data_IF_557045751696
#
_entry.id   IF_557045751696
#
_cell.length_a   1.000
_cell.length_b   1.000
_cell.length_c   1.000
_cell.angle_alpha   90.00
_cell.angle_beta   90.00
_cell.angle_gamma   90.00
#
_symmetry.space_group_name_H-M   'P 1'
#
loop_
_entity.id
_entity.type
_entity.pdbx_description
1 polymer ?
#
# COMPACT_ATOMS: atom_id res chain seq x y z
N UNK A 1 23.55 8.83 -20.52
CA UNK A 1 23.15 8.99 -18.90
C UNK A 1 22.52 7.94 -17.74
N UNK A 2 23.04 7.49 -16.91
CA UNK A 2 22.63 6.43 -15.91
C UNK A 2 21.15 6.54 -15.85
N UNK A 3 19.93 6.20 -16.28
CA UNK A 3 18.35 6.87 -15.40
C UNK A 3 18.42 6.00 -14.24
N UNK A 4 18.63 6.94 -13.11
CA UNK A 4 19.00 6.30 -11.78
C UNK A 4 17.09 6.21 -10.89
N UNK A 5 16.12 6.25 -11.79
CA UNK A 5 14.90 6.43 -11.02
C UNK A 5 14.34 4.77 -11.72
N UNK A 6 14.83 3.72 -12.22
CA UNK A 6 14.86 2.48 -12.52
C UNK A 6 15.57 1.88 -11.66
N UNK A 7 15.79 1.12 -10.79
CA UNK A 7 16.54 -0.41 -10.35
C UNK A 7 16.59 -0.92 -11.47
N UNK A 8 18.38 -1.07 -11.82
CA UNK A 8 18.89 -2.25 -12.70
C UNK A 8 18.72 -3.54 -12.35
N UNK A 9 18.22 -4.28 -12.80
CA UNK A 9 18.37 -6.11 -12.07
C UNK A 9 19.05 -6.54 -13.22
N UNK A 10 20.05 -6.85 -13.03
CA UNK A 10 20.89 -7.67 -14.05
C UNK A 10 21.40 -9.04 -13.46
N UNK A 11 21.89 -8.64 -12.28
CA UNK A 11 21.99 -10.22 -11.74
C UNK A 11 21.42 -11.00 -11.14
N UNK A 12 21.29 -11.99 -10.34
CA UNK A 12 20.56 -12.85 -9.43
C UNK A 12 20.27 -11.93 -8.13
N UNK A 13 21.82 -11.18 -7.85
CA UNK A 13 21.46 -10.70 -6.31
C UNK A 13 20.62 -9.58 -6.72
N UNK A 14 20.39 -8.78 -7.80
CA UNK A 14 19.57 -7.85 -7.69
C UNK A 14 17.95 -8.19 -7.82
N UNK A 15 17.53 -9.53 -7.87
CA UNK A 15 16.40 -9.45 -7.66
C UNK A 15 16.09 -10.09 -6.40
N UNK A 16 17.46 -10.36 -5.71
CA UNK A 16 17.12 -10.62 -3.98
C UNK A 16 17.31 -9.55 -3.26
N UNK A 17 17.66 -8.61 -3.83
CA UNK A 17 17.96 -7.13 -3.17
C UNK A 17 16.48 -6.45 -3.33
N UNK A 18 15.87 -6.75 -4.41
CA UNK A 18 14.57 -6.12 -4.50
C UNK A 18 13.35 -6.74 -3.99
N UNK A 19 13.33 -8.41 -3.93
CA UNK A 19 12.61 -8.92 -3.49
C UNK A 19 12.63 -8.64 -1.49
N UNK A 20 14.05 -8.34 -1.30
CA UNK A 20 14.70 -7.76 0.21
C UNK A 20 13.69 -6.60 0.53
N UNK A 21 14.05 -5.81 0.07
CA UNK A 21 13.11 -3.97 0.23
C UNK A 21 11.92 -4.27 -0.07
N UNK A 22 10.83 -5.18 -0.86
CA UNK A 22 10.10 -5.19 -0.47
C UNK A 22 9.50 -6.13 0.59
N UNK A 23 10.19 -7.12 0.89
CA UNK A 23 10.30 -7.53 2.41
C UNK A 23 9.85 -6.72 3.84
N UNK A 24 11.15 -5.86 3.38
CA UNK A 24 11.75 -4.97 5.00
C UNK A 24 10.27 -4.15 4.58
N UNK A 25 9.72 -3.49 3.34
CA UNK A 25 8.26 -2.53 3.26
C UNK A 25 7.30 -3.26 3.77
N UNK A 26 6.82 -4.30 3.66
CA UNK A 26 5.99 -4.69 4.22
C UNK A 26 5.77 -5.29 5.56
N UNK A 27 6.93 -5.65 6.29
CA UNK A 27 6.96 -6.09 7.40
C UNK A 27 6.72 -4.53 8.08
N UNK A 28 7.47 -3.34 7.92
CA UNK A 28 7.19 -2.59 8.51
C UNK A 28 5.42 -1.26 8.51
N UNK A 29 4.82 -2.10 7.68
CA UNK A 29 3.52 -1.65 7.13
C UNK A 29 2.24 -2.50 7.89
N UNK A 30 3.42 -4.10 7.95
CA UNK A 30 2.42 -5.29 8.44
C UNK A 30 2.16 -4.28 9.58
N UNK A 31 3.09 -4.33 10.81
CA UNK A 31 3.14 -3.92 11.96
C UNK A 31 2.51 -2.78 12.53
N UNK A 32 2.61 -2.09 11.99
CA UNK A 32 2.04 -0.28 11.86
C UNK A 32 0.01 -1.19 11.79
N UNK A 33 -0.08 -1.63 10.95
CA UNK A 33 -1.43 -2.09 10.61
C UNK A 33 -2.13 -2.63 11.63
N UNK A 34 -1.70 -4.07 12.02
CA UNK A 34 -1.57 -4.76 13.14
C UNK A 34 -1.96 -3.86 14.42
N UNK A 35 -0.89 -2.93 15.03
CA UNK A 35 -1.02 -2.29 16.00
C UNK A 35 -2.33 -1.29 15.88
N UNK A 36 -2.39 -0.61 14.53
CA UNK A 36 -3.69 -0.27 14.30
C UNK A 36 -5.20 -0.73 14.75
N UNK A 37 -4.99 -2.29 14.30
CA UNK A 37 -6.02 -3.19 14.64
C UNK A 37 -6.27 -3.56 16.00
N UNK A 38 -5.15 -3.87 16.39
CA UNK A 38 -5.22 -4.13 18.21
C UNK A 38 -6.23 -2.79 18.58
N UNK A 39 -5.25 -1.50 18.51
CA UNK A 39 -6.25 -0.55 19.10
C UNK A 39 -7.64 -0.40 18.71
N UNK A 40 -8.43 -0.56 17.35
CA UNK A 40 -9.61 -0.40 17.19
C UNK A 40 -10.36 -1.35 17.57
N UNK A 41 -10.07 -2.67 17.54
CA UNK A 41 -10.47 -3.68 18.35
C UNK A 41 -11.18 -3.67 19.51
N UNK A 42 -10.05 -3.01 20.47
CA UNK A 42 -10.32 -2.56 22.19
C UNK A 42 -11.18 -1.57 21.91
N UNK A 43 -11.20 -0.53 20.91
CA UNK A 43 -12.65 0.11 21.18
C UNK A 43 -13.91 -0.05 20.67
N UNK A 44 -14.08 -0.78 19.47
CA UNK A 44 -15.00 -2.12 19.23
C UNK A 44 -15.07 -2.60 20.39
N UNK A 45 -14.67 -3.19 20.76
CA UNK A 45 -15.03 -3.82 22.27
C UNK A 45 -15.62 -3.09 23.71
N UNK A 46 -14.64 -2.21 23.76
CA UNK A 46 -15.33 -0.41 24.79
C UNK A 46 -16.69 -0.23 24.44
N UNK A 47 -16.95 0.05 23.42
CA UNK A 47 -17.76 1.21 22.80
C UNK A 47 -19.02 -0.51 22.32
N UNK A 48 -18.70 -1.66 22.55
CA UNK A 48 -20.16 -2.58 22.33
C UNK A 48 -20.57 -2.43 21.49
N UNK A 49 -19.95 -2.28 20.03
CA UNK A 49 -20.33 -1.95 18.72
C UNK A 49 -21.18 -3.24 17.63
N UNK A 50 -20.57 -4.20 18.53
CA UNK A 50 -20.78 -5.57 17.95
C UNK A 50 -22.35 -5.63 17.81
N UNK A 51 -22.83 -5.59 19.25
CA UNK A 51 -24.16 -5.82 19.62
C UNK A 51 -24.85 -3.92 19.60
N UNK A 52 -24.48 -2.94 19.67
CA UNK A 52 -25.10 -1.66 18.98
C UNK A 52 -23.61 -0.86 17.94
N UNK A 53 -24.47 -1.83 16.54
CA UNK A 53 -23.99 -0.90 15.61
C UNK A 53 -24.54 0.66 14.97
N UNK A 54 -25.03 1.01 15.70
CA UNK A 54 -26.14 2.39 15.52
C UNK A 54 -25.52 3.68 16.36
N UNK A 55 -24.68 3.06 16.96
CA UNK A 55 -23.99 3.89 18.63
C UNK A 55 -23.78 5.21 17.28
N UNK A 56 -24.03 6.12 18.37
CA UNK A 56 -23.27 7.44 17.58
C UNK A 56 -22.32 7.60 17.96
N UNK A 57 -21.02 7.95 17.24
CA UNK A 57 -19.44 8.12 17.72
C UNK A 57 -19.61 9.27 17.14
N UNK A 58 -18.39 9.82 18.06
CA UNK A 58 -17.44 10.74 17.15
C UNK A 58 -16.78 10.77 15.90
N UNK A 59 -17.15 11.78 15.30
CA UNK A 59 -17.02 12.01 13.79
C UNK A 59 -15.23 11.38 13.56
N UNK A 60 -14.83 12.33 14.37
CA UNK A 60 -13.07 12.33 14.66
C UNK A 60 -12.68 11.01 14.68
N UNK A 61 -12.99 10.08 15.82
CA UNK A 61 -12.68 8.45 16.26
C UNK A 61 -12.27 8.03 14.93
N UNK A 62 -13.58 7.87 13.82
CA UNK A 62 -12.99 7.11 12.72
C UNK A 62 -12.67 7.65 11.30
N UNK A 63 -12.45 8.65 11.29
CA UNK A 63 -11.61 9.86 10.43
C UNK A 63 -10.16 9.35 10.96
N UNK A 64 -10.21 9.31 12.59
CA UNK A 64 -8.42 9.45 12.84
C UNK A 64 -7.97 7.55 12.37
N UNK A 65 -8.71 7.22 12.61
CA UNK A 65 -8.35 5.42 12.39
C UNK A 65 -8.28 5.59 10.57
N UNK A 66 -9.38 5.96 10.47
CA UNK A 66 -9.61 5.93 8.52
C UNK A 66 -8.20 6.09 8.13
N UNK A 67 -7.85 7.29 8.57
CA UNK A 67 -6.33 8.21 7.48
C UNK A 67 -5.19 7.55 8.03
N UNK A 68 -5.23 6.78 9.42
CA UNK A 68 -4.21 6.20 9.75
C UNK A 68 -4.10 4.83 8.53
N UNK A 69 -5.06 3.84 8.97
CA UNK A 69 -5.09 2.48 8.20
C UNK A 69 -5.39 2.62 6.51
N UNK A 70 -5.66 3.93 5.54
CA UNK A 70 -5.82 4.25 4.85
C UNK A 70 -4.20 4.64 3.89
N UNK A 71 -3.43 5.28 5.00
CA UNK A 71 -2.38 5.72 4.68
C UNK A 71 -1.24 4.41 4.64
N UNK A 72 -1.34 3.34 5.57
CA UNK A 72 -0.60 1.84 6.03
C UNK A 72 -1.00 1.10 4.40
N UNK A 73 -2.21 1.17 4.32
CA UNK A 73 -3.00 -0.13 3.32
C UNK A 73 -2.71 0.49 2.00
N UNK A 74 -2.42 1.88 1.96
CA UNK A 74 -1.80 2.33 0.51
C UNK A 74 -0.42 2.37 0.09
N UNK A 75 0.36 2.26 0.96
CA UNK A 75 1.77 1.39 1.07
C UNK A 75 2.33 0.02 0.63
N UNK A 76 1.05 -0.50 1.25
CA UNK A 76 1.10 -2.02 1.21
C UNK A 76 0.46 -2.54 -0.05
N UNK A 77 -0.34 -1.27 -0.81
CA UNK A 77 -0.76 -1.90 -2.43
C UNK A 77 0.58 -1.44 -3.34
N UNK A 78 1.01 0.14 -2.95
CA UNK A 78 2.18 -0.22 -3.92
C UNK A 78 3.18 -0.79 -3.89
N UNK A 79 3.85 -1.61 -2.92
CA UNK A 79 4.72 -2.34 -2.85
C UNK A 79 4.23 -4.18 -3.54
N UNK A 80 2.87 -4.05 -2.85
CA UNK A 80 2.27 -5.54 -3.95
C UNK A 80 1.70 -5.53 -5.47
N UNK A 81 0.58 -4.47 -5.35
CA UNK A 81 -0.28 -3.60 -6.36
C UNK A 81 0.56 -3.24 -7.63
N UNK A 82 1.58 -2.06 -7.57
CA UNK A 82 1.92 -1.15 -8.54
C UNK A 82 2.56 -2.06 -9.86
N UNK A 83 2.45 -1.14 -11.29
CA UNK A 83 2.77 -1.57 -12.58
C UNK A 83 3.78 -0.53 -12.64
N UNK A 84 4.01 0.79 -12.56
CA UNK A 84 4.45 1.91 -13.39
C UNK A 84 5.98 1.39 -13.60
N UNK A 85 6.60 1.85 -14.42
CA UNK A 85 8.08 1.29 -14.51
C UNK A 85 9.54 2.05 -13.81
N UNK A 86 8.97 2.61 -12.83
CA UNK A 86 9.62 3.43 -11.91
C UNK A 86 9.23 2.91 -10.62
N UNK A 87 8.01 2.24 -10.50
CA UNK A 87 7.58 1.94 -9.01
C UNK A 87 8.47 0.47 -8.61
N UNK A 88 8.45 0.14 -7.07
CA UNK A 88 8.95 -0.86 -7.16
C UNK A 88 8.17 -1.42 -6.45
N UNK A 89 7.30 -3.04 -6.78
CA UNK A 89 6.37 -4.00 -6.31
C UNK A 89 6.52 -5.71 -6.39
N UNK A 90 5.67 -6.15 -6.27
CA UNK A 90 5.53 -7.53 -6.11
C UNK A 90 5.13 -8.27 -7.96
N UNK A 91 4.16 -7.20 -8.15
CA UNK A 91 3.08 -8.04 -9.18
C UNK A 91 4.03 -7.06 -10.36
N UNK A 92 5.25 -6.14 -10.43
CA UNK A 92 6.04 -5.82 -11.01
C UNK A 92 7.18 -6.69 -11.32
N UNK A 93 7.61 -7.28 -10.31
CA UNK A 93 8.63 -8.46 -10.28
C UNK A 93 8.50 -9.40 -10.83
N UNK A 94 6.98 -10.32 -9.96
CA UNK A 94 6.41 -11.14 -11.14
C UNK A 94 6.82 -10.94 -13.08
N UNK A 95 5.39 -10.40 -13.12
CA UNK A 95 4.52 -9.79 -14.53
C UNK A 95 5.68 -9.43 -14.80
N UNK A 96 6.68 -8.51 -14.79
CA UNK A 96 7.52 -7.31 -15.83
C UNK A 96 9.41 -8.68 -15.74
N UNK A 97 10.01 -8.57 -14.77
CA UNK A 97 11.36 -8.63 -14.21
C UNK A 97 11.60 -10.00 -14.10
N UNK A 98 10.88 -11.08 -13.72
CA UNK A 98 10.89 -12.47 -13.90
C UNK A 98 10.47 -12.72 -15.23
N UNK A 99 9.57 -12.48 -15.71
CA UNK A 99 9.59 -12.61 -17.47
C UNK A 99 10.16 -12.28 -18.43
N UNK A 100 10.84 -11.78 -17.98
CA UNK A 100 12.15 -11.62 -19.10
C UNK A 100 13.19 -12.55 -18.80
N UNK A 101 13.63 -12.76 -17.65
CA UNK A 101 14.84 -13.24 -17.39
C UNK A 101 14.81 -15.21 -17.23
N UNK A 102 14.41 -15.76 -18.52
CA UNK A 102 14.47 -17.28 -18.60
C UNK A 102 15.27 -18.14 -17.35
N UNK A 103 16.41 -18.07 -16.81
CA UNK A 103 17.18 -18.50 -15.76
C UNK A 103 16.15 -18.56 -14.77
N UNK A 104 15.76 -17.13 -14.13
CA UNK A 104 14.87 -16.61 -13.28
C UNK A 104 13.65 -17.11 -13.22
N UNK A 105 13.07 -17.23 -14.04
CA UNK A 105 11.98 -18.04 -14.57
C UNK A 105 11.69 -19.55 -14.60
N UNK A 106 12.62 -20.38 -14.87
CA UNK A 106 13.11 -21.64 -14.28
C UNK A 106 12.94 -21.77 -13.19
N UNK A 107 14.14 -20.90 -12.11
CA UNK A 107 13.71 -21.26 -10.69
C UNK A 107 12.70 -21.27 -9.93
N UNK A 108 12.15 -19.80 -10.18
CA UNK A 108 10.70 -19.40 -9.23
C UNK A 108 9.35 -19.65 -9.78
N UNK A 109 9.65 -20.26 -11.19
CA UNK A 109 8.24 -20.88 -12.11
C UNK A 109 7.87 -19.30 -12.53
N UNK A 110 6.04 -19.83 -13.00
CA UNK A 110 5.39 -18.73 -13.76
C UNK A 110 4.36 -18.46 -12.55
N UNK A 111 4.15 -17.16 -12.54
CA UNK A 111 2.79 -16.86 -11.35
C UNK A 111 1.37 -17.90 -11.55
N UNK A 112 1.34 -18.63 -10.42
CA UNK A 112 -0.22 -19.43 -10.48
C UNK A 112 -1.19 -18.91 -10.47
N UNK A 113 -1.85 -18.75 -10.78
CA UNK A 113 -3.55 -18.27 -11.46
C UNK A 113 -4.31 -17.65 -10.33
N UNK A 114 -3.98 -18.85 -8.67
CA UNK A 114 -4.79 -17.79 -7.63
C UNK A 114 -3.95 -16.43 -7.38
N UNK A 115 -1.98 -17.05 -7.38
CA UNK A 115 -1.87 -15.27 -7.22
C UNK A 115 -1.95 -14.46 -8.00
N UNK A 116 -2.48 -14.87 -9.24
CA UNK A 116 -2.37 -13.91 -11.09
C UNK A 116 -3.45 -12.83 -10.50
N UNK A 117 -4.77 -13.82 -9.86
CA UNK A 117 -5.77 -13.06 -9.60
C UNK A 117 -5.70 -12.19 -8.36
N UNK A 118 -5.48 -12.77 -7.76
CA UNK A 118 -4.73 -11.53 -5.65
C UNK A 118 -3.66 -10.39 -6.70
N UNK A 119 -2.89 -10.58 -6.80
CA UNK A 119 -1.63 -9.23 -7.73
C UNK A 119 -2.88 -8.59 -8.77
N UNK A 120 -3.69 -9.14 -9.27
CA UNK A 120 -4.70 -8.27 -10.04
C UNK A 120 -5.77 -7.28 -9.39
N UNK A 121 -6.14 -8.02 -8.45
CA UNK A 121 -6.88 -7.25 -7.75
C UNK A 121 -6.15 -6.39 -6.09
N UNK A 122 -5.11 -6.41 -6.19
CA UNK A 122 -3.92 -5.52 -5.39
C UNK A 122 -3.54 -4.52 -6.49
N UNK A 123 -3.72 -4.68 -7.73
CA UNK A 123 -3.83 -3.84 -8.62
C UNK A 123 -4.57 -2.61 -8.73
N UNK A 124 -5.91 -3.62 -8.93
CA UNK A 124 -7.24 -2.76 -9.48
C UNK A 124 -7.65 -1.91 -7.97
N UNK A 125 -7.07 -2.04 -6.32
CA UNK A 125 -7.35 -1.56 -5.36
C UNK A 125 -6.47 -0.91 -5.36
N UNK A 126 -5.28 -0.38 -5.34
CA UNK A 126 -4.51 0.24 -5.61
C UNK A 126 -4.61 1.59 -6.44
N UNK A 127 -5.18 1.11 -7.70
CA UNK A 127 -5.44 2.22 -8.92
C UNK A 127 -6.57 3.41 -8.25
N UNK A 128 -7.71 2.10 -7.29
CA UNK A 128 -8.70 2.76 -6.86
C UNK A 128 -8.42 4.16 -5.98
N UNK A 129 -7.84 2.90 -4.97
CA UNK A 129 -7.89 3.82 -3.78
C UNK A 129 -6.17 5.13 -3.58
N UNK A 130 -5.78 5.22 -4.39
CA UNK A 130 -4.62 6.65 -4.65
C UNK A 130 -5.38 7.12 -6.11
N UNK A 131 -6.05 6.91 -6.45
CA UNK A 131 -6.46 7.95 -7.38
C UNK A 131 -8.10 8.41 -7.10
N UNK A 132 -8.28 9.55 -7.34
CA UNK A 132 -10.09 9.86 -7.56
C UNK A 132 -10.60 9.19 -8.70
N UNK A 133 -10.87 8.41 -8.61
CA UNK A 133 -11.70 7.99 -10.29
C UNK A 133 -13.44 8.61 -10.15
N UNK A 134 -13.64 9.38 -11.55
CA UNK A 134 -14.99 9.73 -11.54
C UNK A 134 -16.07 9.04 -11.54
N UNK A 135 -16.02 7.84 -11.63
CA UNK A 135 -16.69 6.84 -10.99
C UNK A 135 -17.63 6.89 -9.64
N UNK A 136 -16.86 7.71 -8.51
CA UNK A 136 -17.18 7.94 -7.56
C UNK A 136 -18.29 9.52 -7.79
N UNK A 137 -18.10 10.07 -8.42
CA UNK A 137 -19.05 11.04 -8.89
C UNK A 137 -20.50 10.81 -9.24
N UNK A 138 -19.71 9.58 -10.39
CA UNK A 138 -21.15 8.87 -11.11
C UNK A 138 -22.15 7.90 -9.79
N UNK A 139 -21.36 7.37 -8.97
CA UNK A 139 -22.09 6.39 -8.01
C UNK A 139 -22.55 7.82 -7.05
N UNK A 140 -22.17 8.55 -6.48
CA UNK A 140 -23.13 9.74 -6.23
C UNK A 140 -24.00 10.56 -6.39
N UNK A 141 -24.05 10.91 -7.89
CA UNK A 141 -25.12 11.16 -8.80
C UNK A 141 -26.58 10.16 -8.58
N UNK A 142 -25.81 8.63 -8.68
CA UNK A 142 -26.93 8.05 -9.29
C UNK A 142 -27.55 7.58 -7.36
N UNK A 143 -26.77 7.39 -6.45
CA UNK A 143 -27.12 7.07 -5.44
C UNK A 143 -28.15 8.38 -4.57
N UNK A 144 -28.06 9.44 -4.85
CA UNK A 144 -29.04 10.49 -4.78
C UNK A 144 -29.74 10.81 -5.18
N UNK A 145 -30.22 10.15 -6.19
CA UNK A 145 -31.37 9.78 -7.34
C UNK A 145 -32.37 8.70 -6.91
N UNK A 146 -31.62 7.86 -6.11
CA UNK A 146 -32.45 7.12 -5.59
C UNK A 146 -32.75 7.32 -4.07
N UNK A 147 -31.92 7.66 -3.11
CA UNK A 147 -32.02 7.96 -1.75
C UNK A 147 -33.01 9.21 -1.48
N UNK A 148 -32.76 10.75 -2.64
CA UNK A 148 -33.07 11.83 -1.90
C UNK A 148 -34.58 11.96 -2.24
N UNK A 149 -35.06 13.12 -1.62
CA UNK A 149 -36.35 13.45 -2.22
C UNK A 149 -36.38 14.05 -3.57
N UNK A 150 -37.09 14.43 -3.82
CA UNK A 150 -37.24 14.80 -5.77
C UNK A 150 -36.87 16.18 -5.15
N UNK A 151 -37.13 16.96 -4.21
CA UNK A 151 -37.16 18.56 -4.29
C UNK A 151 -35.48 18.81 -4.06
N UNK A 152 -34.82 18.13 -3.21
CA UNK A 152 -33.61 18.22 -2.64
C UNK A 152 -32.99 17.94 -4.02
N UNK A 153 -32.91 16.56 -4.47
CA UNK A 153 -32.22 16.31 -5.63
C UNK A 153 -32.58 17.58 -6.59
N UNK A 154 -33.48 18.12 -7.22
CA UNK A 154 -33.46 18.99 -8.05
C UNK A 154 -33.07 20.67 -7.72
N UNK A 155 -33.08 20.34 -6.30
CA UNK A 155 -32.46 22.15 -5.74
C UNK A 155 -30.52 21.11 -6.11
N UNK A 156 -29.98 20.08 -5.62
CA UNK A 156 -28.94 20.23 -5.78
C UNK A 156 -27.98 20.00 -7.39
N UNK A 157 -29.18 19.37 -8.38
CA UNK A 157 -28.65 19.35 -9.70
C UNK A 157 -28.80 20.85 -10.56
N UNK A 158 -29.09 21.75 -9.63
CA UNK A 158 -29.55 23.45 -10.55
C UNK A 158 -29.05 24.75 -9.47
N UNK A 159 -28.57 24.55 -8.00
CA UNK A 159 -27.95 25.24 -7.43
C UNK A 159 -26.35 25.39 -7.09
N UNK A 160 -25.66 25.66 -7.79
CA UNK A 160 -24.25 25.84 -7.74
C UNK A 160 -23.79 26.60 -7.08
N UNK A 161 -24.39 27.69 -6.09
CA UNK A 161 -23.84 28.10 -5.29
C UNK A 161 -24.64 28.95 -4.63
N UNK A 162 -24.13 28.77 -3.05
CA UNK A 162 -22.93 28.38 -2.67
C UNK A 162 -22.33 26.77 -2.92
N UNK A 163 -21.54 26.93 -2.94
CA UNK A 163 -20.99 25.25 -2.51
C UNK A 163 -20.80 24.66 -1.39
N UNK A 164 -22.24 24.18 -1.09
CA UNK A 164 -22.17 23.23 0.43
C UNK A 164 -21.15 22.67 0.25
N UNK A 165 -20.54 22.00 1.89
CA UNK A 165 -20.02 20.84 2.08
C UNK A 165 -20.63 20.29 3.07
N UNK A 166 -20.89 18.65 3.11
CA UNK A 166 -21.39 18.26 4.17
C UNK A 166 -20.28 17.98 5.50
N UNK A 167 -20.81 18.19 6.92
CA UNK A 167 -20.09 18.05 7.44
C UNK A 167 -20.61 17.41 8.50
N UNK A 168 -20.00 16.17 9.12
CA UNK A 168 -20.43 15.07 10.20
C UNK A 168 -19.93 14.94 11.18
N UNK A 169 -20.93 15.68 12.59
CA UNK A 169 -20.27 15.68 13.71
C UNK A 169 -20.10 14.09 14.54
N UNK A 170 -20.90 13.15 14.05
CA UNK A 170 -21.13 11.89 14.54
C UNK A 170 -21.53 10.78 13.67
N UNK A 171 -20.69 9.85 13.82
CA UNK A 171 -21.11 8.60 13.03
C UNK A 171 -21.80 7.47 13.24
N UNK A 172 -22.64 6.46 12.68
CA UNK A 172 -23.24 5.31 13.39
C UNK A 172 -21.79 4.68 13.33
N UNK A 173 -21.68 3.81 14.92
CA UNK A 173 -20.68 2.81 15.17
C UNK A 173 -20.12 1.63 13.98
N UNK A 174 -21.18 1.19 13.22
CA UNK A 174 -20.77 0.42 12.02
C UNK A 174 -19.64 1.05 10.99
N UNK A 175 -19.64 2.32 10.60
CA UNK A 175 -18.60 2.79 9.77
C UNK A 175 -16.85 2.42 10.68
N UNK A 176 -16.93 2.37 11.96
CA UNK A 176 -15.89 1.83 12.55
C UNK A 176 -15.64 0.00 12.60
N UNK A 177 -16.82 -0.25 13.04
CA UNK A 177 -17.05 -2.00 12.75
C UNK A 177 -16.65 -2.19 11.32
N UNK A 178 -17.41 -1.82 10.71
CA UNK A 178 -16.54 -1.92 8.68
C UNK A 178 -15.17 -1.88 8.72
N UNK A 179 -15.00 -0.55 9.04
CA UNK A 179 -13.36 -0.19 8.72
C UNK A 179 -12.74 -1.21 9.78
N UNK A 180 -13.15 -1.39 11.02
CA UNK A 180 -12.18 -2.87 11.51
C UNK A 180 -11.85 -4.42 10.65
N UNK A 181 -13.29 -4.67 10.29
CA UNK A 181 -13.43 -5.73 9.12
C UNK A 181 -12.65 -5.70 8.08
N UNK A 182 -12.68 -4.71 7.34
CA UNK A 182 -12.05 -4.32 6.49
C UNK A 182 -10.71 -4.32 6.34
N UNK A 183 -10.24 -4.04 7.43
CA UNK A 183 -9.20 -3.74 7.79
C UNK A 183 -7.82 -5.43 8.17
N UNK A 184 -9.08 -6.24 8.91
CA UNK A 184 -8.36 -7.13 9.22
C UNK A 184 -8.35 -8.09 8.11
N UNK A 185 -9.58 -8.29 7.37
CA UNK A 185 -9.66 -8.95 5.90
C UNK A 185 -8.42 -8.92 4.79
N UNK A 186 -8.09 -7.15 4.68
CA UNK A 186 -7.40 -7.24 3.92
C UNK A 186 -5.50 -7.17 4.88
N UNK A 187 -5.63 -7.32 5.85
CA UNK A 187 -4.20 -7.99 6.59
C UNK A 187 -3.84 -9.31 6.16
N UNK A 188 -5.17 -10.03 6.26
CA UNK A 188 -4.77 -11.71 6.24
C UNK A 188 -4.52 -11.70 4.44
N UNK A 189 -5.34 -10.94 3.40
CA UNK A 189 -4.74 -11.35 2.18
C UNK A 189 -3.62 -11.03 1.66
N UNK A 190 -3.40 -9.69 2.44
CA UNK A 190 -1.57 -9.25 1.80
C UNK A 190 -0.55 -9.95 2.86
N UNK A 191 -0.81 -10.80 3.88
CA UNK A 191 0.17 -11.57 4.50
C UNK A 191 0.05 -13.34 3.58
N UNK A 192 -1.15 -13.14 3.10
CA UNK A 192 -0.99 -14.78 2.06
C UNK A 192 -0.46 -14.06 0.57
N UNK A 193 -0.21 -13.23 0.05
CA UNK A 193 0.75 -12.54 -0.93
C UNK A 193 1.86 -12.99 -0.43
N UNK A 194 2.23 -12.43 0.50
CA UNK A 194 3.44 -12.24 1.39
C UNK A 194 4.27 -13.40 2.02
N UNK A 195 3.51 -14.82 1.65
CA UNK A 195 3.95 -16.01 1.60
C UNK A 195 4.94 -16.22 0.78
N UNK A 196 3.81 -15.94 -0.98
CA UNK A 196 4.46 -16.27 -2.09
C UNK A 196 5.91 -15.60 -2.25
N UNK A 197 5.61 -14.16 -1.52
CA UNK A 197 7.58 -13.31 -1.83
C UNK A 197 8.17 -13.90 -1.18
N UNK A 198 8.17 -14.57 -0.05
CA UNK A 198 9.29 -15.35 1.08
C UNK A 198 9.75 -16.59 -0.12
N UNK A 199 8.63 -17.39 -0.75
CA UNK A 199 9.02 -18.42 -1.30
C UNK A 199 9.66 -18.65 -2.70
N UNK A 200 9.10 -17.20 -3.15
CA UNK A 200 10.12 -17.21 -3.97
C UNK A 200 11.52 -16.42 -3.62
N UNK A 201 12.05 -15.89 -2.51
CA UNK A 201 13.27 -15.56 -1.83
C UNK A 201 13.77 -16.85 -1.47
N UNK A 202 12.94 -17.26 -0.88
CA UNK A 202 13.98 -19.30 -0.15
C UNK A 202 14.78 -19.62 -1.85
N UNK A 203 13.47 -19.85 -2.91
CA UNK A 203 14.20 -20.30 -4.13
C UNK A 203 15.63 -19.62 -4.72
N UNK A 204 15.10 -18.24 -4.81
CA UNK A 204 16.04 -17.57 -5.48
C UNK A 204 17.38 -17.74 -4.35
N UNK A 205 17.12 -17.40 -3.38
CA UNK A 205 18.51 -17.64 -2.19
C UNK A 205 19.21 -18.76 -2.52
N UNK A 206 19.07 -19.88 -2.62
CA UNK A 206 18.58 -21.13 -2.21
C UNK A 206 19.18 -21.42 -0.75
N UNK A 207 17.75 -20.91 0.49
CA UNK A 207 18.01 -21.71 1.50
C UNK A 207 16.57 -21.63 2.13
N UNK A 208 16.27 -22.29 2.58
CA UNK A 208 14.95 -22.66 3.02
C UNK A 208 14.79 -22.21 4.22
N UNK A 209 15.62 -21.56 5.34
CA UNK A 209 15.79 -21.20 6.29
C UNK A 209 15.79 -19.34 6.27
N UNK A 210 14.95 -18.85 5.66
CA UNK A 210 14.92 -17.51 6.02
C UNK A 210 14.61 -17.04 7.21
N UNK A 211 15.22 -16.24 8.05
CA UNK A 211 15.38 -15.88 9.47
C UNK A 211 15.12 -13.97 9.05
N UNK A 212 13.71 -13.83 9.06
CA UNK A 212 13.21 -12.42 9.54
C UNK A 212 13.43 -12.10 11.10
N UNK A 213 14.64 -11.08 11.23
CA UNK A 213 15.08 -10.73 12.65
C UNK A 213 14.97 -9.17 12.25
N UNK A 214 13.98 -8.75 13.88
CA UNK A 214 14.10 -7.26 13.76
C UNK A 214 15.57 -6.98 14.95
N UNK A 215 15.91 -5.54 14.53
CA UNK A 215 16.99 -5.23 15.44
C UNK A 215 16.52 -4.24 16.09
N UNK A 216 16.46 -3.88 17.06
CA UNK A 216 16.26 -2.62 18.23
C UNK A 216 17.22 -2.06 17.70
N UNK A 217 16.71 -0.40 17.57
CA UNK A 217 17.83 0.44 17.31
C UNK A 217 16.91 1.63 18.13
N UNK A 218 17.49 2.05 19.15
CA UNK A 218 17.27 3.11 19.99
C UNK A 218 16.66 4.17 19.73
N UNK A 219 17.59 4.65 18.46
CA UNK A 219 17.62 6.29 17.54
C UNK A 219 17.60 6.38 16.65
N UNK A 220 16.92 6.62 15.96
CA UNK A 220 16.89 6.57 14.28
C UNK A 220 17.56 8.07 13.60
N UNK A 221 19.62 7.91 13.79
CA UNK A 221 20.17 9.46 13.51
C UNK A 221 19.48 10.33 11.95
N UNK A 222 18.96 10.99 12.94
CA UNK A 222 18.04 12.33 11.38
C UNK A 222 19.14 12.40 10.24
N UNK A 223 20.52 13.24 10.43
CA UNK A 223 21.57 12.98 9.44
C UNK A 223 21.87 12.32 8.59
N UNK A 224 22.10 11.00 8.71
CA UNK A 224 21.95 10.07 7.82
C UNK A 224 20.82 9.80 6.91
N UNK A 225 19.65 9.72 8.15
CA UNK A 225 18.39 9.10 7.46
C UNK A 225 17.79 10.28 6.48
N UNK A 226 17.51 10.74 6.74
CA UNK A 226 17.27 12.48 5.72
C UNK A 226 18.11 12.33 4.76
N UNK A 227 18.92 11.90 4.46
CA UNK A 227 19.73 12.06 3.39
C UNK A 227 18.98 10.75 2.05
N UNK A 228 18.58 9.71 2.82
CA UNK A 228 17.91 8.82 1.39
C UNK A 228 16.85 9.29 0.76
N UNK A 229 15.78 10.08 1.58
CA UNK A 229 14.81 10.52 0.54
C UNK A 229 15.73 11.99 -0.08
N UNK A 230 15.76 12.28 0.60
CA UNK A 230 16.81 13.85 -0.37
C UNK A 230 17.46 13.19 -1.63
N UNK A 231 17.96 11.97 -1.47
CA UNK A 231 18.70 11.32 -2.60
C UNK A 231 17.88 10.87 -4.11
N UNK A 232 16.75 9.85 -3.04
CA UNK A 232 15.55 9.82 -3.96
C UNK A 232 15.28 10.90 -4.68
N UNK A 233 14.77 12.11 -4.24
CA UNK A 233 14.18 12.78 -5.01
C UNK A 233 15.11 13.56 -5.83
N UNK A 234 16.32 13.89 -5.68
CA UNK A 234 17.23 14.18 -6.73
C UNK A 234 17.41 12.82 -7.99
N UNK A 235 17.42 11.93 -7.53
CA UNK A 235 17.25 10.54 -8.28
C UNK A 235 15.85 10.76 -9.55
N UNK A 236 15.02 11.16 -8.67
CA UNK A 236 13.73 11.34 -9.44
C UNK A 236 13.60 12.19 -10.26
N UNK A 237 14.63 13.44 -9.85
CA UNK A 237 14.33 14.43 -10.61
C UNK A 237 15.34 14.90 -12.31
N UNK A 238 16.24 13.93 -12.04
CA UNK A 238 17.46 13.48 -12.49
C UNK A 238 18.50 14.54 -12.58
N UNK A 239 18.41 14.89 -11.31
CA UNK A 239 19.44 16.00 -10.49
C UNK A 239 20.97 15.33 -9.80
N UNK A 240 20.47 14.01 -9.72
CA UNK A 240 21.75 12.83 -8.77
C UNK A 240 23.01 13.38 -9.72
N UNK A 241 24.10 13.57 -9.56
CA UNK A 241 25.56 13.18 -9.71
C UNK A 241 26.33 12.77 -9.01
N UNK A 242 26.37 11.31 -9.20
CA UNK A 242 27.58 10.43 -9.19
C UNK A 242 28.86 11.13 -8.64
N UNK A 243 29.15 11.46 -7.38
CA UNK A 243 30.48 11.93 -7.21
C UNK A 243 31.62 10.47 -7.17
N UNK A 244 31.96 10.87 -8.00
CA UNK A 244 33.66 9.87 -8.33
C UNK A 244 34.30 9.81 -6.92
N UNK A 245 34.24 8.29 -6.58
CA UNK A 245 35.18 7.85 -5.59
C UNK A 245 36.41 7.95 -5.92
N UNK A 246 37.20 8.23 -4.93
CA UNK A 246 38.62 7.72 -5.16
C UNK A 246 39.47 6.71 -5.53
N UNK A 247 38.43 5.82 -5.49
CA UNK A 247 38.74 4.41 -6.28
C UNK A 247 38.68 4.41 -7.73
N UNK A 248 37.47 5.43 -8.26
CA UNK A 248 37.10 5.43 -10.21
C UNK A 248 38.28 6.30 -10.45
N UNK A 249 39.54 6.98 -9.60
CA UNK A 249 40.46 7.66 -10.20
C UNK A 249 42.02 7.33 -10.84
N UNK A 250 42.14 6.04 -10.59
CA UNK A 250 43.16 5.09 -10.60
C UNK A 250 43.12 3.98 -11.85
N UNK A 251 41.97 3.80 -12.65
CA UNK A 251 41.34 3.08 -13.91
C UNK A 251 41.78 4.02 -15.20
#
# INVERSE_FOLDING_TARGET
>A
MNNYKQFKVVSKNDYLIYLRQIIIGLNNHFNSLEKYGDSLKSIVEELALIENPELEIDSNLYEDFRDKTQFVENKILNLLGDMQNDSMSYTKFKKKLVKRNIEVKQLIGEVPDNLSQMLSEMNNSRNWGLHEPESLLNAHLENIKEFWPKEELNWYLNNFNPIYIAKFNKYEGQWLLSLYHSMTGNLEFYKEIYNYIIEDYKILSGNEDIQITYNDIDVRPFELEIKLPKTSMKMQKKKYKRKKSEKDATR
#
